data_IF_379525382760
#
_entry.id   IF_379525382760
#
_cell.length_a   1.000
_cell.length_b   1.000
_cell.length_c   1.000
_cell.angle_alpha   90.00
_cell.angle_beta   90.00
_cell.angle_gamma   90.00
#
_symmetry.space_group_name_H-M   'P 1'
#
loop_
_entity.id
_entity.type
_entity.pdbx_description
1 polymer ?
#
# COMPACT_ATOMS: atom_id res chain seq x y z
N UNK A 1 8.79 -2.47 3.85
CA UNK A 1 7.52 -1.95 3.79
C UNK A 1 7.03 -2.13 5.51
N UNK A 2 5.99 -1.24 6.25
CA UNK A 2 5.50 -1.46 7.51
C UNK A 2 4.05 -2.23 7.04
N UNK A 3 3.45 -2.23 5.86
CA UNK A 3 2.59 -2.38 5.42
C UNK A 3 2.52 -4.21 5.08
N UNK A 4 3.60 -4.19 4.09
CA UNK A 4 4.64 -5.58 3.99
C UNK A 4 3.95 -6.66 5.23
N UNK A 5 5.02 -6.14 6.23
CA UNK A 5 5.24 -6.28 7.64
C UNK A 5 3.80 -7.22 8.40
N UNK A 6 3.25 -6.20 8.18
CA UNK A 6 1.34 -6.12 8.76
C UNK A 6 0.61 -7.46 8.14
N UNK A 7 0.28 -7.31 6.66
CA UNK A 7 -0.42 -8.23 6.04
C UNK A 7 0.70 -9.61 5.61
N UNK A 8 1.75 -9.68 5.78
CA UNK A 8 2.65 -11.24 5.01
C UNK A 8 1.81 -12.27 6.36
N UNK A 9 1.20 -12.40 6.97
CA UNK A 9 0.28 -13.65 7.67
C UNK A 9 -0.52 -13.88 6.82
N UNK A 10 -1.10 -12.96 5.98
CA UNK A 10 -2.92 -13.28 5.46
C UNK A 10 -2.30 -14.12 4.30
N UNK A 11 -0.95 -13.60 3.75
CA UNK A 11 -0.79 -14.47 2.12
C UNK A 11 0.55 -13.74 1.56
N UNK A 12 1.02 -14.37 0.40
CA UNK A 12 2.13 -13.68 -0.45
C UNK A 12 1.25 -12.65 -1.11
N UNK A 13 1.97 -11.19 -0.97
CA UNK A 13 2.06 -10.19 -1.22
C UNK A 13 2.44 -10.09 -2.36
N UNK A 14 1.89 -9.39 -3.75
CA UNK A 14 3.14 -9.16 -5.30
C UNK A 14 2.74 -7.66 -5.61
N UNK A 15 2.40 -7.00 -5.31
CA UNK A 15 2.14 -5.63 -5.49
C UNK A 15 1.48 -4.61 -4.02
N UNK A 16 2.33 -3.32 -3.76
CA UNK A 16 1.76 -2.52 -2.72
C UNK A 16 1.91 -1.70 -3.66
N UNK A 17 0.84 -0.43 -3.26
CA UNK A 17 0.77 0.63 -4.29
C UNK A 17 0.31 1.88 -3.01
N UNK A 18 1.16 3.14 -2.87
CA UNK A 18 1.11 3.99 -1.81
C UNK A 18 0.12 5.00 -2.22
N UNK A 19 -1.20 5.74 -1.97
CA UNK A 19 -1.67 6.61 -2.22
C UNK A 19 -1.05 7.83 -1.79
N UNK A 20 -0.10 9.17 -2.73
CA UNK A 20 0.68 10.25 -2.42
C UNK A 20 -0.40 11.40 -3.05
N UNK A 21 -0.69 12.37 -2.24
CA UNK A 21 -0.82 13.48 -3.04
C UNK A 21 0.27 14.17 -3.85
N UNK A 22 -0.19 14.08 -5.15
CA UNK A 22 0.32 14.78 -6.62
C UNK A 22 0.21 15.73 -6.38
N UNK A 23 -0.64 17.01 -6.50
CA UNK A 23 -1.08 18.08 -6.33
C UNK A 23 -1.25 18.89 -4.83
N UNK A 24 -1.37 20.38 -5.08
CA UNK A 24 -1.57 20.95 -3.61
C UNK A 24 -0.58 20.98 -2.43
N UNK A 25 -0.72 21.93 -1.28
CA UNK A 25 0.17 22.20 -0.24
C UNK A 25 0.93 20.90 0.45
N UNK A 26 -0.13 19.90 0.29
CA UNK A 26 0.73 18.18 0.67
C UNK A 26 1.16 17.34 -0.27
N UNK A 27 1.36 17.86 -1.57
CA UNK A 27 2.57 17.73 -2.20
C UNK A 27 3.35 16.56 -1.84
N UNK A 28 2.83 15.06 -1.94
CA UNK A 28 4.13 14.28 -1.60
C UNK A 28 3.93 13.77 -0.19
N UNK A 29 3.17 14.41 0.52
CA UNK A 29 2.95 13.41 1.71
C UNK A 29 1.73 12.64 1.33
N UNK A 30 2.01 11.47 2.29
CA UNK A 30 0.84 10.27 2.13
C UNK A 30 -0.39 10.57 2.56
N UNK A 31 -1.14 10.05 1.55
CA UNK A 31 -2.93 10.19 1.37
C UNK A 31 -3.31 9.78 2.73
N UNK A 32 -2.47 8.38 3.56
CA UNK A 32 -3.08 7.93 4.50
C UNK A 32 -3.99 6.19 4.27
N UNK A 33 -3.22 5.99 3.06
CA UNK A 33 -4.32 4.39 2.36
C UNK A 33 -3.06 4.09 1.45
N UNK A 34 -3.15 2.77 1.31
CA UNK A 34 -2.25 2.17 0.70
C UNK A 34 -3.25 0.89 -0.49
N UNK A 35 -2.74 0.22 -1.27
CA UNK A 35 -3.37 -0.63 -1.90
C UNK A 35 -2.39 -2.01 -1.62
N UNK A 36 -2.79 -3.38 -1.50
CA UNK A 36 -1.99 -4.33 -1.68
C UNK A 36 -2.66 -5.56 -2.25
N UNK A 37 -1.70 -6.25 -2.89
CA UNK A 37 -2.54 -6.99 -3.97
C UNK A 37 -1.94 -8.77 -3.40
N UNK A 38 -2.89 -9.60 -3.77
CA UNK A 38 -2.78 -11.06 -2.97
C UNK A 38 -2.46 -11.56 -4.12
N UNK A 39 -1.03 -12.86 -3.73
CA UNK A 39 -0.77 -13.41 -5.20
C UNK A 39 -2.23 -14.66 -5.35
N UNK A 40 -3.06 -15.16 -4.93
CA UNK A 40 -4.22 -15.58 -4.90
C UNK A 40 -5.52 -14.76 -4.54
N UNK A 41 -6.70 -15.26 -5.35
CA UNK A 41 -7.95 -14.83 -5.49
C UNK A 41 -8.47 -15.99 -4.80
N UNK A 42 -9.01 -16.13 -2.99
CA UNK A 42 -10.12 -16.74 -2.17
C UNK A 42 -11.03 -16.69 -3.45
#
# INVERSE_FOLDING_TARGET
SQVIKMFSSYGKIVSEDFLWHRHGPKRGEPRGFAFIQFSTRE
#
